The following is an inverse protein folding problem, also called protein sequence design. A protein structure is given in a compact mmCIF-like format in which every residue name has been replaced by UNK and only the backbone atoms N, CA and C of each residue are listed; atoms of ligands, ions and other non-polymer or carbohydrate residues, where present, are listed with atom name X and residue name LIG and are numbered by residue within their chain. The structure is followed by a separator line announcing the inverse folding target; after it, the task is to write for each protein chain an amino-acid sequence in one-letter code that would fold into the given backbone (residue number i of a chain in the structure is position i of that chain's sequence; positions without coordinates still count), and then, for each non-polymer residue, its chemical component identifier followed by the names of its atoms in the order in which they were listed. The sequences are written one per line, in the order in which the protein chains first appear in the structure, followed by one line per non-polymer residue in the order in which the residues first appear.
data_IF_324181053206
#
_entry.id   IF_324181053206
#
_cell.length_a   1.000
_cell.length_b   1.000
_cell.length_c   1.000
_cell.angle_alpha   90.00
_cell.angle_beta   90.00
_cell.angle_gamma   90.00
#
_symmetry.space_group_name_H-M   'P 1'
#
loop_
_entity.id
_entity.type
_entity.pdbx_description
1 polymer ?
#
# COMPACT_ATOMS: atom_id res chain seq x y z
N UNK A 1 -7.30 -7.25 -11.20
CA UNK A 1 -8.59 -7.12 -12.21
C UNK A 1 -8.08 -7.05 -13.58
N UNK A 2 -8.48 -6.87 -14.79
CA UNK A 2 -8.35 -7.00 -15.83
C UNK A 2 -8.86 -5.60 -16.65
N UNK A 3 -7.87 -4.86 -16.64
CA UNK A 3 -7.78 -3.52 -16.75
C UNK A 3 -6.90 -2.79 -18.13
N UNK A 4 -6.51 -1.76 -18.47
CA UNK A 4 -5.79 -0.75 -19.41
C UNK A 4 -4.64 -0.25 -18.62
N UNK A 5 -4.73 0.09 -17.02
CA UNK A 5 -4.06 0.11 -16.67
C UNK A 5 -3.17 -0.36 -15.21
N UNK A 6 -2.36 -0.36 -14.58
CA UNK A 6 -1.76 -0.80 -13.68
C UNK A 6 -2.70 -0.61 -12.00
N UNK A 7 -2.69 -1.55 -11.10
CA UNK A 7 -3.31 -1.30 -9.76
C UNK A 7 -2.22 -0.38 -8.78
N UNK A 8 -1.13 -0.40 -9.12
CA UNK A 8 -0.02 0.23 -7.88
C UNK A 8 -0.79 1.06 -7.10
N UNK A 9 -1.40 2.38 -7.10
CA UNK A 9 -2.24 3.02 -6.41
C UNK A 9 -3.12 2.67 -5.84
N UNK A 10 -3.70 1.56 -6.33
CA UNK A 10 -4.94 0.92 -5.75
C UNK A 10 -4.54 -0.12 -4.27
N UNK A 11 -3.36 -0.87 -4.49
CA UNK A 11 -2.11 -1.82 -3.79
C UNK A 11 -1.96 -0.04 -2.59
N UNK A 12 -1.72 0.75 -3.04
CA UNK A 12 -0.58 1.56 -1.94
C UNK A 12 -1.89 2.04 -1.23
N UNK A 13 -2.68 2.39 -1.32
CA UNK A 13 -4.24 2.96 -0.93
C UNK A 13 -4.24 2.13 -0.29
N UNK A 14 -4.82 1.31 -0.47
CA UNK A 14 -5.50 0.18 0.51
C UNK A 14 -4.76 -0.08 1.70
N UNK A 15 -3.42 -0.24 1.40
CA UNK A 15 -2.22 -0.23 2.55
C UNK A 15 -2.43 0.60 3.75
N UNK A 16 -2.64 1.80 2.69
CA UNK A 16 -2.00 3.34 4.25
C UNK A 16 -3.61 3.39 4.54
N UNK A 17 -4.61 3.17 3.94
CA UNK A 17 -6.10 3.18 4.87
C UNK A 17 -6.21 2.37 6.14
N UNK A 18 -5.59 0.39 5.59
CA UNK A 18 -5.83 -0.59 6.60
C UNK A 18 -4.47 0.17 7.55
N UNK A 19 -3.66 0.76 7.57
CA UNK A 19 -3.04 1.36 8.86
C UNK A 19 -3.14 2.45 9.30
N UNK A 20 -3.82 3.37 8.64
CA UNK A 20 -4.42 4.57 9.35
C UNK A 20 -5.65 4.01 9.99
N UNK A 21 -6.51 3.03 9.64
CA UNK A 21 -7.42 2.43 11.23
C UNK A 21 -6.97 1.60 11.84
N UNK A 22 -5.68 0.90 11.80
CA UNK A 22 -4.90 0.32 12.87
C UNK A 22 -3.90 1.44 13.33
N UNK A 23 -3.38 2.85 13.77
CA UNK A 23 -3.66 3.59 14.31
C UNK A 23 -4.57 4.25 14.96
N UNK A 24 -5.75 4.52 14.28
CA UNK A 24 -7.10 5.18 15.11
C UNK A 24 -7.20 4.07 16.13
N UNK A 25 -7.18 2.87 16.10
CA UNK A 25 -7.57 1.52 16.96
C UNK A 25 -6.37 1.90 18.54
N UNK A 26 -5.02 2.45 17.86
CA UNK A 26 -4.01 2.27 18.57
C UNK A 26 -3.79 3.45 19.51
N UNK A 27 -3.98 4.22 18.97
CA UNK A 27 -3.47 5.85 18.89
C UNK A 27 -3.80 6.26 21.13
N UNK A 28 -4.62 5.69 21.68
CA UNK A 28 -4.88 5.64 22.82
C UNK A 28 -3.73 5.06 23.83
N UNK A 29 -3.16 3.95 22.81
CA UNK A 29 -2.30 3.44 24.06
C UNK A 29 -0.79 4.09 23.48
N UNK A 30 -0.84 4.44 21.99
CA UNK A 30 1.01 5.05 21.71
C UNK A 30 0.60 5.98 20.46
N UNK A 31 0.65 7.22 20.89
CA UNK A 31 0.64 8.31 19.97
C UNK A 31 1.82 8.16 18.83
N UNK A 32 2.69 7.92 19.26
CA UNK A 32 4.37 7.84 18.47
C UNK A 32 4.30 6.78 17.51
N UNK A 33 3.62 6.14 16.76
CA UNK A 33 3.36 5.10 16.37
C UNK A 33 3.84 5.46 14.86
N UNK A 34 4.91 5.30 14.04
CA UNK A 34 4.79 5.30 12.62
C UNK A 34 4.61 4.67 11.96
N UNK A 35 4.49 4.69 10.40
CA UNK A 35 3.90 3.74 9.66
C UNK A 35 4.66 4.01 8.63
N UNK A 36 5.93 3.05 8.33
CA UNK A 36 7.23 2.54 7.57
C UNK A 36 7.53 1.56 6.79
N UNK A 37 8.39 1.75 5.35
CA UNK A 37 8.55 0.58 4.86
C UNK A 37 7.58 0.34 3.55
N UNK A 38 6.45 1.47 3.69
CA UNK A 38 5.07 1.67 2.46
C UNK A 38 6.15 1.12 0.82
N UNK A 39 6.10 0.69 0.07
CA UNK A 39 6.76 0.44 -0.88
C UNK A 39 5.97 -0.80 -1.68
N UNK A 40 5.75 -0.46 -2.95
CA UNK A 40 5.13 -1.75 -4.19
C UNK A 40 6.63 -2.78 -3.90
N UNK A 41 5.85 -4.02 -3.84
CA UNK A 41 6.88 -4.99 -3.72
C UNK A 41 6.98 -5.69 -5.22
N UNK A 42 5.77 -5.98 -6.22
CA UNK A 42 5.87 -6.78 -7.04
C UNK A 42 4.70 -6.07 -8.34
N UNK A 43 4.91 -6.07 -9.13
CA UNK A 43 3.58 -5.51 -10.32
C UNK A 43 3.74 -6.29 -12.04
N UNK A 44 3.08 -7.16 -12.08
CA UNK A 44 2.82 -7.58 -13.56
C UNK A 44 1.47 -7.18 -14.35
N UNK A 45 2.43 -6.91 -15.69
CA UNK A 45 1.18 -6.93 -16.48
C UNK A 45 1.49 -5.34 -16.83
N UNK A 46 0.70 -4.81 -18.22
CA UNK A 46 0.88 -3.45 -18.73
C UNK A 46 2.50 -3.00 -19.46
N UNK A 47 2.32 -2.15 -20.21
CA UNK A 47 3.29 -1.97 -21.06
C UNK A 47 4.91 -2.42 -20.31
N UNK A 48 5.09 -1.80 -18.95
CA UNK A 48 6.27 -1.72 -18.54
C UNK A 48 6.86 -3.21 -18.19
N UNK A 49 5.80 -4.37 -18.23
CA UNK A 49 6.15 -6.22 -18.05
C UNK A 49 6.11 -6.53 -16.57
N UNK A 50 6.64 -7.18 -15.98
CA UNK A 50 7.01 -7.27 -14.62
C UNK A 50 7.91 -6.49 -13.90
N UNK A 51 7.94 -5.97 -12.92
CA UNK A 51 9.05 -5.26 -11.86
C UNK A 51 8.46 -5.65 -10.20
N UNK A 52 9.65 -6.10 -9.90
CA UNK A 52 9.81 -6.04 -8.21
C UNK A 52 11.43 -5.21 -8.08
N UNK A 53 10.82 -5.29 -6.86
CA UNK A 53 11.84 -4.04 -5.54
C UNK A 53 12.87 -4.79 -5.79
#
# INVERSE_FOLDING_TARGET
TVGRTGVEMEALTAVNVGLLTIYDMCKAVDRGMRMEGIQLMEKLGGKSGHWKA
#
